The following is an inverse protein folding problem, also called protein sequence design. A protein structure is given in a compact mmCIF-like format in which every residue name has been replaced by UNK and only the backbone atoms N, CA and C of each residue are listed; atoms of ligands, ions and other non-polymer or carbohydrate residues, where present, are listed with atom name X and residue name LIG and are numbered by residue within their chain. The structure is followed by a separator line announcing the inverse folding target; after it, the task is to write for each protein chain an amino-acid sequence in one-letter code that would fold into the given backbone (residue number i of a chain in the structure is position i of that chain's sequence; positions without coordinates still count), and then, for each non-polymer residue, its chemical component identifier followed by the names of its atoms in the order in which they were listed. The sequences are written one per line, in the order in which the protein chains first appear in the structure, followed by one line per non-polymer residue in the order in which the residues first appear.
data_IF_610114500679
#
_entry.id   IF_610114500679
#
_cell.length_a   1.000
_cell.length_b   1.000
_cell.length_c   1.000
_cell.angle_alpha   90.00
_cell.angle_beta   90.00
_cell.angle_gamma   90.00
#
_symmetry.space_group_name_H-M   'P 1'
#
loop_
_entity.id
_entity.type
_entity.pdbx_description
1 polymer ?
#
# COMPACT_ATOMS: atom_id res chain seq x y z
N UNK A 1 -0.18 -11.05 -10.56
CA UNK A 1 -1.36 -9.95 -10.81
C UNK A 1 -0.44 -8.98 -11.97
N UNK A 2 -1.28 -8.24 -12.41
CA UNK A 2 -0.52 -7.37 -13.63
C UNK A 2 -0.10 -6.25 -13.28
N UNK A 3 0.59 -5.47 -13.69
CA UNK A 3 0.76 -4.38 -13.12
C UNK A 3 -0.20 -3.28 -13.17
N UNK A 4 -1.05 -3.32 -14.14
CA UNK A 4 -2.25 -2.10 -13.34
C UNK A 4 -2.82 -2.33 -12.25
N UNK A 5 -3.14 -4.21 -11.84
CA UNK A 5 -3.39 -4.71 -10.61
C UNK A 5 -3.08 -4.10 -9.37
N UNK A 6 -1.66 -4.26 -9.89
CA UNK A 6 -0.97 -3.97 -8.49
C UNK A 6 -0.98 -2.46 -8.53
N UNK A 7 -0.80 -1.21 -8.98
CA UNK A 7 -1.35 -0.06 -9.05
C UNK A 7 -2.48 0.29 -8.52
N UNK A 8 -3.26 -0.37 -8.86
CA UNK A 8 -4.56 -0.22 -8.28
C UNK A 8 -4.68 -0.40 -6.78
N UNK A 9 -4.26 -1.71 -6.24
CA UNK A 9 -4.02 -2.12 -4.90
C UNK A 9 -3.06 -0.96 -4.26
N UNK A 10 -2.09 -0.78 -4.73
CA UNK A 10 -1.20 0.39 -3.83
C UNK A 10 -2.14 1.55 -3.59
N UNK A 11 -2.89 1.87 -4.81
CA UNK A 11 -3.68 3.08 -4.79
C UNK A 11 -4.60 3.21 -3.66
N UNK A 12 -4.75 2.18 -3.68
CA UNK A 12 -6.34 1.61 -2.55
C UNK A 12 -5.78 1.60 -1.21
N UNK A 13 -4.74 0.77 -0.90
CA UNK A 13 -3.58 0.62 0.50
C UNK A 13 -3.64 1.90 0.93
N UNK A 14 -2.82 2.95 0.08
CA UNK A 14 -2.30 4.31 0.21
C UNK A 14 -3.36 4.84 0.72
N UNK A 15 -4.49 4.32 0.39
CA UNK A 15 -5.78 5.88 0.62
C UNK A 15 -6.58 5.10 2.37
N UNK A 16 -5.97 3.92 2.51
CA UNK A 16 -6.69 3.20 3.64
C UNK A 16 -5.57 3.84 4.88
N UNK A 17 -4.31 3.53 4.43
CA UNK A 17 -3.12 4.13 5.10
C UNK A 17 -3.67 5.44 5.87
N UNK A 18 -3.61 6.25 4.71
CA UNK A 18 -3.86 7.85 5.36
C UNK A 18 -5.18 7.90 6.06
N UNK A 19 -5.87 7.13 6.13
CA UNK A 19 -7.23 7.66 6.80
C UNK A 19 -7.10 6.70 7.95
N UNK A 20 -6.07 5.48 8.02
CA UNK A 20 -5.61 5.29 9.21
C UNK A 20 -5.02 5.80 10.45
N UNK A 21 -3.91 7.07 9.90
CA UNK A 21 -3.33 7.95 10.58
C UNK A 21 -4.00 8.82 10.89
N UNK A 22 -5.10 9.46 9.52
CA UNK A 22 -5.82 10.31 10.43
C UNK A 22 -6.82 10.05 11.54
N UNK A 23 -7.20 8.84 11.63
CA UNK A 23 -7.96 8.03 12.57
C UNK A 23 -6.99 8.05 14.30
N UNK A 24 -5.90 7.97 13.78
CA UNK A 24 -4.71 8.04 14.98
C UNK A 24 -4.43 6.49 15.01
N UNK A 25 -4.41 5.41 14.25
CA UNK A 25 -4.52 3.92 14.13
C UNK A 25 -3.25 4.18 13.55
N UNK A 26 -2.22 3.83 14.43
CA UNK A 26 -0.62 4.36 13.71
C UNK A 26 -0.76 2.32 13.45
N UNK A 27 -0.88 1.58 14.67
CA UNK A 27 -0.62 -0.11 14.55
C UNK A 27 -1.23 -0.26 12.63
N UNK A 28 -2.39 0.00 12.71
CA UNK A 28 -2.91 -0.39 11.24
C UNK A 28 -2.46 0.26 10.14
N UNK A 29 -2.09 1.71 10.34
CA UNK A 29 -1.39 2.23 9.18
C UNK A 29 0.16 2.03 8.97
N UNK A 30 0.79 1.23 10.22
CA UNK A 30 1.98 0.98 9.89
C UNK A 30 2.24 -0.80 9.11
N UNK A 31 1.18 -1.36 9.33
CA UNK A 31 0.74 -2.47 8.69
C UNK A 31 0.50 -2.51 7.27
N UNK A 32 -0.39 -1.60 7.12
CA UNK A 32 -0.50 -1.20 5.46
C UNK A 32 0.36 -0.76 4.44
N UNK A 33 1.04 0.21 5.66
CA UNK A 33 2.33 0.77 4.97
C UNK A 33 3.65 -0.45 4.97
N UNK A 34 3.37 -1.33 5.51
CA UNK A 34 4.46 -2.97 4.93
C UNK A 34 3.91 -3.25 3.96
N UNK A 35 2.94 -3.52 3.76
CA UNK A 35 2.17 -3.77 2.27
C UNK A 35 2.62 -3.42 1.27
N UNK A 36 2.52 -1.75 1.71
CA UNK A 36 2.82 -0.79 0.62
C UNK A 36 4.20 -1.03 0.08
N UNK A 37 5.04 -0.98 0.89
CA UNK A 37 6.58 -1.42 0.27
C UNK A 37 6.40 -2.72 0.06
N UNK A 38 6.29 -3.83 -0.01
CA UNK A 38 6.14 -4.99 -0.71
C UNK A 38 5.80 -5.00 -1.81
N UNK A 39 4.29 -4.45 -1.82
CA UNK A 39 3.84 -4.27 -3.54
C UNK A 39 4.98 -2.96 -4.39
N UNK A 40 5.26 -2.18 -3.59
CA UNK A 40 6.01 -0.97 -4.68
C UNK A 40 7.18 -2.28 -5.30
N UNK A 41 8.32 -2.55 -4.07
CA UNK A 41 8.72 -4.01 -4.81
C UNK A 41 8.64 -4.82 -5.76
N UNK A 42 7.45 -5.06 -5.83
CA UNK A 42 7.26 -6.03 -6.74
C UNK A 42 6.61 -5.55 -8.01
N UNK A 43 6.20 -4.47 -7.87
CA UNK A 43 6.21 -3.33 -8.59
C UNK A 43 7.04 -2.92 -9.35
N UNK A 44 8.48 -2.64 -9.00
CA UNK A 44 9.80 -2.70 -9.28
C UNK A 44 10.49 -3.25 -9.90
N UNK A 45 10.05 -4.99 -9.34
CA UNK A 45 10.95 -6.00 -10.23
C UNK A 45 10.24 -5.91 -11.79
N UNK A 46 9.15 -5.87 -11.60
CA UNK A 46 8.27 -5.84 -13.01
C UNK A 46 9.03 -5.67 -14.20
N UNK A 47 9.43 -3.94 -14.13
CA UNK A 47 10.16 -3.39 -14.94
C UNK A 47 11.46 -4.04 -15.48
#
# INVERSE_FOLDING_TARGET
MSQKELEKLIADLTKQMKKAAAELNFEAAAELRDKLVELKKMLNDME
#
